data_IF_249424414023
#
_entry.id   IF_249424414023
#
_cell.length_a   1.000
_cell.length_b   1.000
_cell.length_c   1.000
_cell.angle_alpha   90.00
_cell.angle_beta   90.00
_cell.angle_gamma   90.00
#
_symmetry.space_group_name_H-M   'P 1'
#
loop_
_entity.id
_entity.type
_entity.pdbx_description
1 polymer ?
#
# COMPACT_ATOMS: atom_id res chain seq x y z
N UNK A 1 3.63 -5.64 -11.03
CA UNK A 1 3.14 -4.54 -11.74
C UNK A 1 2.50 -4.89 -12.69
N UNK A 2 3.16 -5.85 -13.88
CA UNK A 2 2.13 -5.80 -15.00
C UNK A 2 0.99 -7.02 -14.64
N UNK A 3 1.36 -7.49 -14.07
CA UNK A 3 -0.31 -8.54 -13.19
C UNK A 3 -1.42 -7.63 -12.95
N UNK A 4 -1.39 -6.51 -12.59
CA UNK A 4 -2.23 -5.36 -11.86
C UNK A 4 -2.42 -4.10 -12.76
N UNK A 5 -1.43 -4.06 -13.52
CA UNK A 5 -1.84 -2.76 -14.24
C UNK A 5 -1.35 -0.84 -13.27
N UNK A 6 -1.01 -1.60 -12.37
CA UNK A 6 -0.29 -0.28 -11.56
C UNK A 6 1.20 0.29 -11.87
N UNK A 7 0.98 1.67 -12.25
CA UNK A 7 2.48 1.53 -12.25
C UNK A 7 3.55 1.25 -11.61
N UNK A 8 5.32 0.76 -12.26
CA UNK A 8 5.98 0.76 -11.31
C UNK A 8 6.52 1.33 -10.21
N UNK A 9 6.58 2.90 -10.41
CA UNK A 9 7.06 4.33 -9.85
C UNK A 9 6.16 4.22 -8.82
N UNK A 10 4.76 3.95 -8.61
CA UNK A 10 3.62 3.94 -7.73
C UNK A 10 3.52 2.71 -6.88
N UNK A 11 3.45 1.79 -7.10
CA UNK A 11 4.10 0.77 -6.16
C UNK A 11 4.91 0.66 -5.35
N UNK A 12 6.16 1.20 -6.02
CA UNK A 12 7.33 0.98 -5.05
C UNK A 12 7.31 2.28 -4.39
N UNK A 13 6.88 3.87 -4.61
CA UNK A 13 7.18 5.06 -3.88
C UNK A 13 6.14 4.85 -2.65
N UNK A 14 4.91 3.69 -3.02
CA UNK A 14 4.43 3.31 -1.90
C UNK A 14 4.90 3.07 -1.02
N UNK A 15 5.95 1.45 -1.29
CA UNK A 15 6.46 0.79 -0.87
C UNK A 15 6.80 1.62 0.30
N UNK A 16 8.42 2.32 -0.93
CA UNK A 16 8.86 3.12 0.41
C UNK A 16 8.34 4.18 1.35
N UNK A 17 7.53 4.70 0.86
CA UNK A 17 6.73 5.69 1.81
C UNK A 17 6.31 5.02 3.27
N UNK A 18 5.35 3.80 3.04
CA UNK A 18 4.77 3.02 4.02
C UNK A 18 5.43 2.04 4.97
N UNK A 19 6.61 1.42 4.56
CA UNK A 19 7.73 0.94 5.06
C UNK A 19 8.65 1.52 5.50
N UNK A 20 9.05 3.18 5.25
CA UNK A 20 9.96 3.58 6.32
C UNK A 20 11.48 3.10 5.30
N UNK A 21 11.32 3.21 4.65
CA UNK A 21 11.93 2.46 3.20
C UNK A 21 12.76 1.26 3.95
N UNK A 22 11.99 0.52 4.44
CA UNK A 22 11.77 -1.11 4.75
C UNK A 22 12.57 -0.81 6.25
N UNK A 23 12.77 0.10 6.92
CA UNK A 23 13.44 -0.27 8.10
C UNK A 23 12.14 -0.45 9.58
N UNK A 24 11.02 0.24 9.05
CA UNK A 24 9.91 -0.17 10.18
C UNK A 24 9.78 -1.17 10.45
N UNK A 25 9.68 -1.25 11.97
CA UNK A 25 9.28 -2.64 13.07
C UNK A 25 8.56 -3.77 12.28
N UNK A 26 7.44 -3.24 11.87
CA UNK A 26 6.33 -4.11 11.09
C UNK A 26 7.19 -4.76 9.75
N UNK A 27 7.67 -4.04 8.70
CA UNK A 27 8.05 -4.46 8.00
C UNK A 27 9.36 -5.16 7.69
N UNK A 28 10.16 -5.09 8.90
CA UNK A 28 11.72 -6.09 9.18
C UNK A 28 10.90 -7.41 10.20
N UNK A 29 9.79 -7.41 10.75
CA UNK A 29 9.60 -8.76 12.03
C UNK A 29 8.02 -9.66 10.63
N UNK A 30 7.51 -8.63 9.96
CA UNK A 30 6.51 -9.49 9.27
C UNK A 30 6.37 -9.44 7.97
N UNK A 31 7.35 -8.94 7.21
CA UNK A 31 7.35 -8.58 5.83
C UNK A 31 6.26 -7.88 5.35
N UNK A 32 5.47 -6.98 6.07
CA UNK A 32 4.24 -6.39 5.62
C UNK A 32 5.12 -4.74 5.56
N UNK A 33 4.75 -4.37 3.96
CA UNK A 33 4.99 -3.43 4.02
C UNK A 33 4.70 -1.99 3.81
N UNK A 34 2.96 -1.92 3.71
CA UNK A 34 1.61 -1.26 3.36
C UNK A 34 0.88 -1.07 4.80
N UNK A 35 1.27 -1.66 6.11
CA UNK A 35 0.79 -1.65 7.18
C UNK A 35 -0.79 -2.57 6.92
N UNK A 36 -0.93 -3.65 5.86
CA UNK A 36 -1.95 -4.06 6.13
C UNK A 36 -2.76 -4.67 6.81
N UNK A 37 -3.66 -4.48 7.60
CA UNK A 37 -4.62 -4.97 8.91
C UNK A 37 -5.03 -5.83 8.29
N UNK A 38 -5.35 -7.09 9.35
CA UNK A 38 -6.22 -8.58 8.91
C UNK A 38 -7.17 -8.42 7.89
N UNK A 39 -8.02 -7.52 8.88
CA UNK A 39 -9.63 -7.16 8.37
C UNK A 39 -10.26 -8.40 8.56
N UNK A 40 -11.63 -8.65 8.49
CA UNK A 40 -12.34 -9.59 8.56
C UNK A 40 -12.36 -11.21 7.62
N UNK A 41 -11.35 -11.22 6.51
CA UNK A 41 -11.08 -12.19 6.15
C UNK A 41 -9.71 -12.58 5.67
N UNK A 42 -8.78 -12.23 6.44
CA UNK A 42 -7.49 -12.75 6.69
C UNK A 42 -7.68 -14.50 7.58
N UNK A 43 -6.81 -15.26 7.23
CA UNK A 43 -7.03 -16.76 7.55
C UNK A 43 -5.37 -16.77 7.99
N UNK A 44 -4.12 -15.88 7.06
CA UNK A 44 -3.15 -16.28 7.48
C UNK A 44 -2.31 -15.71 8.76
N UNK A 45 -0.99 -15.76 8.99
CA UNK A 45 -0.10 -15.51 9.78
C UNK A 45 -0.96 -14.20 10.29
N UNK A 46 -0.56 -13.60 11.43
CA UNK A 46 -0.63 -12.39 11.94
C UNK A 46 0.18 -12.47 13.26
N UNK A 47 0.42 -10.69 13.28
CA UNK A 47 1.45 -10.11 14.42
C UNK A 47 0.05 -9.21 15.23
N UNK A 48 0.33 -8.20 16.08
CA UNK A 48 -0.26 -7.37 16.69
C UNK A 48 0.62 -6.39 16.90
N UNK A 49 0.46 -4.95 16.79
CA UNK A 49 1.37 -3.96 17.19
C UNK A 49 0.13 -2.38 17.46
N UNK A 50 0.81 -1.57 18.05
CA UNK A 50 -0.09 -0.19 18.16
C UNK A 50 0.58 0.49 17.41
N UNK A 51 -0.53 0.97 16.71
CA UNK A 51 -0.58 1.55 15.32
C UNK A 51 -1.62 3.34 15.50
N UNK A 52 -2.64 3.04 15.37
CA UNK A 52 -3.55 3.81 15.50
C UNK A 52 -4.49 3.95 16.72
N UNK A 53 -4.52 2.69 16.96
CA UNK A 53 -4.81 1.80 18.58
C UNK A 53 -3.83 0.79 18.90
N UNK A 54 -4.26 0.82 20.04
CA UNK A 54 -3.27 -0.47 21.29
C UNK A 54 -4.11 -1.55 20.29
N UNK A 55 -2.71 -2.87 19.84
CA UNK A 55 -3.06 -4.00 20.15
C UNK A 55 -4.03 -4.34 18.47
N UNK A 56 -3.61 -3.72 17.45
CA UNK A 56 -4.06 -3.35 16.46
C UNK A 56 -3.45 -4.70 15.63
N UNK A 57 -3.77 -5.98 14.72
CA UNK A 57 -4.14 -6.87 14.12
C UNK A 57 -3.33 -6.51 12.58
N UNK A 58 -2.30 -7.12 12.10
CA UNK A 58 -1.53 -7.01 10.73
C UNK A 58 -1.32 -8.23 10.44
N UNK A 59 -1.25 -8.16 9.12
CA UNK A 59 -1.11 -9.30 8.40
C UNK A 59 0.71 -9.57 8.56
N UNK A 60 1.08 -10.93 8.19
CA UNK A 60 2.52 -11.71 8.14
C UNK A 60 2.37 -12.02 6.99
N UNK A 61 3.29 -11.77 6.49
CA UNK A 61 3.63 -12.70 4.92
C UNK A 61 5.42 -12.94 4.91
N UNK A 62 5.72 -14.35 4.28
CA UNK A 62 6.55 -14.94 4.09
C UNK A 62 8.27 -13.96 3.39
N UNK A 63 7.39 -13.17 3.00
CA UNK A 63 8.94 -12.16 2.06
C UNK A 63 7.85 -10.66 1.65
N UNK A 64 8.65 -10.02 1.08
CA UNK A 64 8.32 -8.70 0.37
C UNK A 64 6.84 -9.16 -0.50
N UNK A 65 7.69 -10.19 -1.31
CA UNK A 65 6.65 -9.97 -2.49
C UNK A 65 4.95 -10.13 -2.69
N UNK A 66 4.95 -11.21 -1.29
CA UNK A 66 3.57 -11.32 -1.11
C UNK A 66 3.13 -10.17 -0.47
N UNK A 67 3.85 -9.03 0.39
CA UNK A 67 2.84 -8.13 0.90
C UNK A 67 2.69 -7.16 -0.63
N UNK A 68 3.43 -6.96 -1.60
CA UNK A 68 3.22 -5.66 -2.58
C UNK A 68 2.26 -6.69 -3.37
N UNK A 69 2.39 -7.89 -3.63
CA UNK A 69 1.13 -8.43 -4.21
C UNK A 69 -0.65 -8.26 -3.52
N UNK A 70 -0.47 -8.52 -2.60
CA UNK A 70 -1.59 -7.97 -1.65
C UNK A 70 -2.13 -6.91 -1.47
N UNK A 71 -1.31 -5.69 -1.54
CA UNK A 71 -1.27 -4.34 -1.68
C UNK A 71 -2.01 -3.96 -3.11
N UNK A 72 -1.07 -4.55 -4.23
CA UNK A 72 -1.66 -4.11 -5.64
C UNK A 72 -2.72 -4.74 -5.76
N UNK A 73 -3.44 -6.44 -5.64
CA UNK A 73 -4.62 -6.90 -5.49
C UNK A 73 -5.33 -5.78 -4.76
N UNK A 74 -5.37 -5.09 -3.72
CA UNK A 74 -5.96 -3.94 -3.19
C UNK A 74 -6.49 -3.04 -3.99
N UNK A 75 -5.48 -2.05 -4.43
CA UNK A 75 -5.64 -1.39 -5.56
C UNK A 75 -6.70 -1.70 -6.53
N UNK A 76 -5.94 -2.89 -7.53
CA UNK A 76 -6.80 -3.31 -8.49
C UNK A 76 -8.43 -3.75 -8.14
N UNK A 77 -8.83 -4.24 -6.98
CA UNK A 77 -10.10 -4.68 -6.65
C UNK A 77 -10.88 -3.71 -5.73
N UNK A 78 -10.74 -2.62 -5.47
CA UNK A 78 -11.35 -1.91 -4.78
C UNK A 78 -12.24 -0.68 -5.74
N UNK A 79 -13.22 -0.56 -5.63
CA UNK A 79 -14.14 0.27 -6.64
C UNK A 79 -13.59 1.22 -6.61
N UNK A 80 -13.31 2.23 -5.60
CA UNK A 80 -13.11 3.37 -5.30
C UNK A 80 -11.19 4.07 -6.21
N UNK A 81 -10.52 2.89 -6.49
CA UNK A 81 -9.53 3.18 -6.93
C UNK A 81 -9.94 3.05 -8.52
N UNK A 82 -10.55 1.83 -9.41
CA UNK A 82 -11.30 2.04 -10.61
C UNK A 82 -10.74 3.20 -11.60
N UNK A 83 -11.48 3.97 -11.14
CA UNK A 83 -11.13 5.80 -11.95
C UNK A 83 -9.23 5.72 -12.10
N UNK A 84 -8.26 5.24 -11.53
CA UNK A 84 -6.88 5.63 -11.40
C UNK A 84 -6.69 4.60 -13.09
N UNK A 85 -7.22 3.55 -13.32
CA UNK A 85 -7.01 2.51 -14.02
C UNK A 85 -7.11 2.48 -14.98
N UNK A 86 -7.84 4.25 -15.64
CA UNK A 86 -8.19 4.24 -16.98
C UNK A 86 -6.73 5.91 -17.21
N UNK A 87 -6.15 5.67 -16.36
CA UNK A 87 -5.05 6.78 -16.70
C UNK A 87 -3.81 6.14 -17.62
N UNK A 88 -2.92 7.06 -18.09
CA UNK A 88 -1.77 6.02 -18.43
C UNK A 88 -1.02 5.39 -17.85
N UNK A 89 -0.07 4.19 -17.67
CA UNK A 89 0.93 3.56 -16.97
C UNK A 89 2.06 4.26 -16.58
N UNK A 90 2.17 5.70 -17.27
CA UNK A 90 3.13 6.40 -17.26
C UNK A 90 2.77 7.80 -16.43
N UNK A 91 1.73 7.74 -16.41
CA UNK A 91 0.68 9.16 -15.49
C UNK A 91 1.15 9.34 -13.95
N UNK A 92 2.32 9.05 -13.23
CA UNK A 92 2.87 8.91 -11.84
C UNK A 92 1.83 9.61 -11.07
N UNK A 93 1.86 11.28 -11.72
CA UNK A 93 1.44 12.29 -10.80
C UNK A 93 -0.19 12.29 -10.66
N UNK A 94 -0.54 11.81 -11.92
CA UNK A 94 -2.34 11.35 -12.11
C UNK A 94 -2.89 10.43 -10.99
N UNK A 95 -2.25 9.17 -11.27
CA UNK A 95 -2.05 8.43 -9.64
C UNK A 95 -1.74 8.49 -8.51
N UNK A 96 -0.78 9.71 -8.10
CA UNK A 96 -1.12 10.23 -6.81
C UNK A 96 -2.09 11.03 -6.57
N UNK A 97 -2.43 12.04 -6.98
CA UNK A 97 -3.45 12.72 -6.82
C UNK A 97 -4.79 12.19 -7.03
N UNK A 98 -4.95 10.99 -7.26
CA UNK A 98 -6.19 10.12 -7.90
C UNK A 98 -6.54 9.23 -6.86
N UNK A 99 -4.72 8.58 -6.10
CA UNK A 99 -5.01 7.84 -4.70
C UNK A 99 -5.23 8.61 -3.43
N UNK A 100 -4.86 9.67 -3.56
CA UNK A 100 -5.27 10.66 -2.35
C UNK A 100 -6.89 11.29 -2.44
N UNK A 101 -7.44 11.20 -3.60
CA UNK A 101 -8.72 12.05 -4.22
C UNK A 101 -9.66 10.46 -3.84
N UNK A 102 -9.03 9.10 -4.00
CA UNK A 102 -9.72 8.12 -3.78
C UNK A 102 -9.96 7.56 -2.11
N UNK A 103 -9.17 8.70 -1.32
CA UNK A 103 -9.31 8.46 -0.06
C UNK A 103 -8.32 7.30 0.38
N UNK A 104 -7.02 7.24 -0.02
CA UNK A 104 -5.98 5.86 0.11
C UNK A 104 -5.39 6.53 1.50
N UNK A 105 -5.37 7.98 1.68
CA UNK A 105 -4.66 8.05 2.61
C UNK A 105 -4.89 9.52 3.25
N UNK A 106 -5.15 10.26 4.14
CA UNK A 106 -5.61 11.19 5.23
C UNK A 106 -4.78 12.52 5.18
N UNK A 107 -3.85 12.22 5.12
CA UNK A 107 -2.60 13.11 5.18
C UNK A 107 -2.51 14.00 3.72
N UNK A 108 -2.77 15.26 3.83
CA UNK A 108 -3.16 15.99 2.43
C UNK A 108 -1.78 16.23 1.60
N UNK A 109 -0.68 15.78 2.38
CA UNK A 109 0.79 15.87 1.61
C UNK A 109 0.98 14.92 0.75
N UNK A 110 0.08 13.73 1.05
CA UNK A 110 0.33 12.65 0.45
C UNK A 110 1.00 12.22 -0.86
N UNK A 111 0.01 12.92 -1.75
CA UNK A 111 0.45 12.88 -3.28
C UNK A 111 1.57 13.74 -3.33
N UNK A 112 1.74 15.00 -2.89
CA UNK A 112 3.22 15.20 -3.39
C UNK A 112 4.50 14.71 -2.50
N UNK A 113 4.75 14.15 -1.32
CA UNK A 113 5.41 12.84 -1.02
C UNK A 113 5.79 11.87 -1.82
N UNK A 114 4.36 11.47 -2.28
CA UNK A 114 4.51 10.26 -3.64
C UNK A 114 5.40 10.69 -5.00
N UNK A 115 4.87 12.14 -4.92
CA UNK A 115 5.75 12.37 -6.68
C UNK A 115 7.15 12.65 -6.30
N UNK A 116 7.70 13.22 -4.91
CA UNK A 116 8.82 13.13 -4.54
C UNK A 116 9.47 12.28 -4.22
N UNK A 117 9.27 10.95 -4.98
CA UNK A 117 10.44 9.88 -4.25
C UNK A 117 10.45 9.64 -5.64
#
# INVERSE_FOLDING_TARGET
>A
MQRYHIPASITLAQGLLESGAGSSTLTRKSNNHFGIKCGSGWSGKTTYHDDDAPGECFRVYKNARESYEDHSRFLATKQRYAALFKLSPTDYKGWAHGLKKAGYATNPAYATSLISI
#
